data_IF_971589124013
#
_entry.id   IF_971589124013
#
_cell.length_a   1.000
_cell.length_b   1.000
_cell.length_c   1.000
_cell.angle_alpha   90.00
_cell.angle_beta   90.00
_cell.angle_gamma   90.00
#
_symmetry.space_group_name_H-M   'P 1'
#
loop_
_entity.id
_entity.type
_entity.pdbx_description
1 polymer ?
#
# COMPACT_ATOMS: atom_id res chain seq x y z
N UNK A 1 5.45 2.34 -14.66
CA UNK A 1 6.44 3.33 -13.45
C UNK A 1 7.96 2.07 -13.15
N UNK A 2 9.00 2.98 -13.02
CA UNK A 2 9.76 2.05 -12.84
C UNK A 2 9.83 1.41 -10.81
N UNK A 3 10.00 0.56 -10.40
CA UNK A 3 10.29 0.16 -9.24
C UNK A 3 10.61 1.12 -8.15
N UNK A 4 11.60 1.90 -8.33
CA UNK A 4 12.29 2.78 -7.79
C UNK A 4 11.57 4.33 -8.10
N UNK A 5 10.52 4.40 -8.66
CA UNK A 5 9.75 5.78 -9.07
C UNK A 5 8.34 5.17 -8.33
N UNK A 6 7.91 4.26 -8.11
CA UNK A 6 7.03 3.81 -7.50
C UNK A 6 7.03 3.77 -6.06
N UNK A 7 8.16 3.61 -5.29
CA UNK A 7 8.80 3.55 -3.80
C UNK A 7 9.07 5.25 -3.37
N UNK A 8 10.20 5.90 -4.61
CA UNK A 8 9.99 7.10 -4.03
C UNK A 8 8.21 8.34 -4.26
N UNK A 9 7.14 7.57 -5.23
CA UNK A 9 6.01 8.31 -5.01
C UNK A 9 5.06 7.86 -3.70
N UNK A 10 5.39 6.38 -3.37
CA UNK A 10 4.83 6.00 -2.01
C UNK A 10 5.38 6.55 -0.46
N UNK A 11 6.74 6.81 -1.02
CA UNK A 11 7.48 7.22 0.56
C UNK A 11 6.87 8.91 0.38
N UNK A 12 7.18 9.80 -0.41
CA UNK A 12 6.57 11.01 -0.47
C UNK A 12 4.71 11.34 -0.40
N UNK A 13 4.04 10.38 -0.86
CA UNK A 13 2.54 10.20 -0.27
C UNK A 13 2.98 10.30 1.42
N UNK A 14 3.52 9.38 1.85
CA UNK A 14 3.55 8.67 3.27
C UNK A 14 4.39 10.03 4.15
N UNK A 15 4.71 10.67 3.36
CA UNK A 15 5.52 12.19 3.55
C UNK A 15 6.87 11.86 4.96
N UNK A 16 7.15 10.10 4.28
CA UNK A 16 8.94 9.96 5.23
C UNK A 16 9.66 9.82 3.64
N UNK A 17 10.96 10.02 3.88
CA UNK A 17 12.36 9.62 3.17
C UNK A 17 12.38 8.24 3.24
N UNK A 18 13.58 7.83 2.20
CA UNK A 18 13.75 6.73 2.32
C UNK A 18 15.31 6.70 3.40
N UNK A 19 15.50 5.30 4.06
CA UNK A 19 15.98 5.30 6.02
C UNK A 19 16.60 3.50 5.07
N UNK A 20 17.71 3.56 5.67
CA UNK A 20 18.31 1.92 5.86
C UNK A 20 17.32 1.64 6.22
N UNK A 21 17.32 -0.23 5.81
CA UNK A 21 16.45 -0.83 6.13
C UNK A 21 16.47 -1.47 8.01
N UNK A 22 15.32 -1.02 8.55
CA UNK A 22 15.73 -1.45 10.04
C UNK A 22 14.64 -1.47 10.65
N UNK A 23 14.25 -2.29 11.91
CA UNK A 23 12.87 -2.59 12.26
C UNK A 23 11.94 -1.52 12.59
N UNK A 24 13.05 -0.30 12.95
CA UNK A 24 12.52 1.49 13.61
C UNK A 24 11.97 1.91 12.56
N UNK A 25 12.59 1.56 11.39
CA UNK A 25 12.09 2.13 9.93
C UNK A 25 10.69 1.84 9.60
N UNK A 26 10.91 0.23 9.70
CA UNK A 26 9.59 -0.33 8.93
C UNK A 26 8.53 -0.20 10.35
N UNK A 27 8.20 0.34 11.59
CA UNK A 27 7.50 0.73 12.48
C UNK A 27 6.82 2.15 12.22
N UNK A 28 7.86 3.15 11.75
CA UNK A 28 7.79 4.62 11.36
C UNK A 28 6.72 4.43 10.04
N UNK A 29 7.11 3.78 8.94
CA UNK A 29 6.38 3.06 7.62
C UNK A 29 5.22 2.83 8.11
N UNK A 30 4.87 2.15 9.15
CA UNK A 30 3.55 1.65 9.53
C UNK A 30 2.74 2.26 10.15
N UNK A 31 3.21 3.25 10.77
CA UNK A 31 2.49 4.55 11.22
C UNK A 31 2.01 5.53 10.94
N UNK A 32 2.53 5.90 10.00
CA UNK A 32 2.54 6.67 8.88
C UNK A 32 1.80 6.72 7.99
N UNK A 33 1.60 5.45 7.65
CA UNK A 33 0.66 4.60 6.39
C UNK A 33 -0.60 4.53 7.12
N UNK A 34 -1.31 4.16 8.52
CA UNK A 34 -2.19 3.95 9.32
C UNK A 34 -2.83 5.57 9.56
N UNK A 35 -1.89 6.52 9.80
CA UNK A 35 -2.28 7.79 9.64
C UNK A 35 -2.81 8.65 8.28
N UNK A 36 -2.10 8.12 7.65
CA UNK A 36 -2.81 9.00 6.27
C UNK A 36 -3.52 8.10 5.49
N UNK A 37 -3.66 6.53 5.30
CA UNK A 37 -4.78 5.79 4.42
C UNK A 37 -6.15 5.60 5.44
N UNK A 38 -6.85 6.78 4.95
CA UNK A 38 -8.38 6.08 6.04
C UNK A 38 -8.68 4.92 5.68
N UNK A 39 -8.89 4.72 6.64
CA UNK A 39 -9.93 3.05 6.49
C UNK A 39 -10.75 3.33 6.04
N UNK A 40 -11.74 1.88 5.01
CA UNK A 40 -12.74 2.21 3.94
C UNK A 40 -13.30 0.72 3.59
N UNK A 41 -14.45 0.54 3.46
CA UNK A 41 -15.14 -0.66 3.14
C UNK A 41 -14.81 -0.88 1.75
N UNK A 42 -15.26 0.30 0.93
CA UNK A 42 -15.59 0.37 -0.40
C UNK A 42 -15.01 -0.69 -1.51
N UNK A 43 -13.55 -0.32 -1.28
CA UNK A 43 -13.06 -0.59 -2.36
C UNK A 43 -12.53 -2.09 -2.25
N UNK A 44 -12.61 -2.63 -1.33
CA UNK A 44 -12.88 -4.20 -0.48
C UNK A 44 -14.03 -5.21 -1.48
N UNK A 45 -15.26 -4.25 -1.08
CA UNK A 45 -16.01 -4.79 -1.82
C UNK A 45 -16.18 -5.27 -3.09
N UNK A 46 -15.27 -3.75 -3.71
CA UNK A 46 -15.41 -3.75 -5.55
C UNK A 46 -14.17 -4.92 -5.70
N UNK A 47 -13.01 -5.25 -5.10
CA UNK A 47 -12.37 -5.83 -5.34
C UNK A 47 -12.43 -7.51 -5.62
N UNK A 48 -13.27 -7.66 -4.10
CA UNK A 48 -14.09 -9.17 -3.99
C UNK A 48 -14.83 -9.34 -4.90
N UNK A 49 -15.85 -8.83 -5.61
CA UNK A 49 -16.44 -8.75 -6.86
C UNK A 49 -16.05 -9.13 -7.99
N UNK A 50 -14.86 -8.26 -8.16
CA UNK A 50 -13.56 -8.79 -9.17
C UNK A 50 -12.96 -10.03 -9.39
N UNK A 51 -12.86 -9.98 -8.21
CA UNK A 51 -11.68 -11.60 -7.44
C UNK A 51 -12.43 -12.49 -8.00
N UNK A 52 -14.08 -12.69 -7.68
CA UNK A 52 -14.94 -13.66 -7.47
C UNK A 52 -15.01 -13.76 -9.31
N UNK A 53 -14.93 -13.27 -9.91
CA UNK A 53 -15.31 -13.57 -11.43
C UNK A 53 -14.05 -13.77 -12.35
N UNK A 54 -12.60 -13.44 -11.59
CA UNK A 54 -11.29 -13.71 -12.31
C UNK A 54 -10.49 -14.21 -11.41
N UNK A 55 -11.08 -14.81 -10.23
CA UNK A 55 -10.27 -15.36 -9.05
C UNK A 55 -8.72 -14.62 -8.33
N UNK A 56 -9.15 -13.50 -8.88
CA UNK A 56 -7.73 -12.20 -8.51
C UNK A 56 -8.76 -11.12 -7.34
N UNK A 57 -8.14 -11.69 -6.28
CA UNK A 57 -8.58 -10.68 -5.28
C UNK A 57 -8.16 -9.55 -5.04
N UNK A 58 -6.86 -9.53 -5.24
CA UNK A 58 -5.76 -8.50 -4.86
C UNK A 58 -6.00 -7.24 -6.30
N UNK A 59 -5.50 -6.01 -6.04
CA UNK A 59 -5.25 -5.06 -7.03
C UNK A 59 -4.19 -5.17 -7.10
N UNK A 60 -3.56 -5.16 -8.21
CA UNK A 60 -1.84 -4.70 -9.19
C UNK A 60 -1.36 -3.87 -7.82
N UNK A 61 0.13 -3.24 -7.48
CA UNK A 61 0.28 -2.16 -6.51
C UNK A 61 0.45 -1.07 -7.31
N UNK A 62 0.28 -1.01 -8.41
CA UNK A 62 0.16 0.20 -9.42
C UNK A 62 -1.47 0.40 -8.98
N UNK A 63 -2.50 -0.14 -8.83
CA UNK A 63 -3.59 0.14 -9.13
C UNK A 63 -3.96 0.49 -7.44
N UNK A 64 -3.41 0.39 -6.65
CA UNK A 64 -3.29 0.26 -4.85
C UNK A 64 -2.79 1.20 -4.53
N UNK A 65 -1.70 2.28 -5.35
CA UNK A 65 -1.30 3.19 -4.99
C UNK A 65 -1.92 4.12 -6.07
N UNK A 66 -2.56 4.26 -7.10
CA UNK A 66 -3.25 4.84 -7.84
C UNK A 66 -4.43 5.43 -6.62
N UNK A 67 -4.94 4.30 -6.11
CA UNK A 67 -6.45 4.42 -5.54
C UNK A 67 -6.00 5.30 -4.32
N UNK A 68 -5.28 5.20 -3.43
CA UNK A 68 -4.48 5.81 -2.18
C UNK A 68 -4.27 7.30 -2.57
N UNK A 69 -3.48 7.58 -3.96
CA UNK A 69 -3.17 8.85 -3.92
C UNK A 69 -4.62 9.27 -4.83
N UNK A 70 -5.14 9.18 -5.23
CA UNK A 70 -6.35 9.73 -6.51
C UNK A 70 -7.69 10.02 -5.59
N UNK A 71 -7.88 8.67 -5.03
CA UNK A 71 -9.03 8.93 -4.06
C UNK A 71 -9.27 8.88 -2.45
N UNK A 72 -7.95 8.68 -2.01
CA UNK A 72 -8.14 8.96 -0.53
C UNK A 72 -8.57 8.27 -0.19
N UNK A 73 -8.89 7.02 -0.51
CA UNK A 73 -9.85 5.69 0.15
C UNK A 73 -8.87 4.79 0.38
N UNK A 74 -8.77 4.31 1.74
CA UNK A 74 -8.22 3.49 2.21
C UNK A 74 -8.65 1.86 2.89
N UNK A 75 -7.77 1.73 3.75
CA UNK A 75 -8.25 -0.12 4.26
C UNK A 75 -8.29 -0.88 5.72
N UNK A 76 -8.59 -1.86 6.03
CA UNK A 76 -8.73 -2.70 7.22
C UNK A 76 -7.04 -3.31 7.22
N UNK A 77 -6.89 -3.17 8.84
CA UNK A 77 -5.46 -3.99 9.35
C UNK A 77 -4.81 -5.05 9.15
N UNK A 78 -5.36 -6.39 9.03
CA UNK A 78 -5.20 -7.32 8.63
C UNK A 78 -5.21 -7.04 7.44
N UNK A 79 -4.94 -6.56 6.51
CA UNK A 79 -4.36 -6.63 4.97
C UNK A 79 -3.46 -5.32 4.61
N UNK A 80 -3.49 -4.30 5.60
CA UNK A 80 -2.56 -3.12 5.46
C UNK A 80 -0.89 -4.07 5.92
N UNK A 81 -1.11 -4.91 6.91
CA UNK A 81 0.08 -5.43 7.38
C UNK A 81 0.57 -6.90 6.65
N UNK A 82 -0.05 -7.17 5.64
CA UNK A 82 -0.05 -8.58 4.45
C UNK A 82 0.85 -7.67 3.35
N UNK A 83 0.46 -6.20 3.14
CA UNK A 83 0.41 -5.30 1.93
C UNK A 83 2.25 -4.87 2.12
N UNK A 84 2.63 -4.32 3.11
CA UNK A 84 3.45 -3.59 3.51
C UNK A 84 4.55 -4.64 3.59
N UNK A 85 5.03 -5.69 4.12
CA UNK A 85 5.79 -6.33 3.90
C UNK A 85 6.21 -7.17 2.29
N UNK A 86 5.42 -7.23 1.40
CA UNK A 86 5.28 -7.20 0.12
C UNK A 86 6.01 -6.20 -0.28
N UNK A 87 5.61 -4.76 -0.16
CA UNK A 87 5.70 -3.91 -1.05
C UNK A 87 7.22 -3.41 -0.63
N UNK A 88 7.70 -4.07 1.02
CA UNK A 88 9.33 -3.47 1.21
C UNK A 88 10.01 -4.88 0.78
N UNK A 89 9.17 -5.96 0.15
CA UNK A 89 10.00 -7.31 -0.33
C UNK A 89 10.68 -6.66 -1.62
N UNK A 90 9.37 -6.80 -2.11
CA UNK A 90 9.40 -5.90 -3.82
C UNK A 90 10.08 -4.97 -4.00
N UNK A 91 10.83 -4.11 -3.22
CA UNK A 91 10.76 -3.02 -3.48
C UNK A 91 12.43 -2.91 -3.05
N UNK A 92 13.04 -3.83 -2.22
CA UNK A 92 14.52 -4.22 -2.06
C UNK A 92 15.29 -5.22 -2.85
N UNK A 93 14.43 -6.46 -3.42
CA UNK A 93 14.87 -7.42 -4.42
C UNK A 93 14.03 -6.97 -5.59
#
# INVERSE_FOLDING_TARGET
MTQVQLVNSFLSFLGTTKQPTSLKFLNELIKAHQEKVKWETLTKIIDWEKGKKTEDYFPSIETYINRIYNKRSGRYLLDSLDWIPLVIIKSWF
#
